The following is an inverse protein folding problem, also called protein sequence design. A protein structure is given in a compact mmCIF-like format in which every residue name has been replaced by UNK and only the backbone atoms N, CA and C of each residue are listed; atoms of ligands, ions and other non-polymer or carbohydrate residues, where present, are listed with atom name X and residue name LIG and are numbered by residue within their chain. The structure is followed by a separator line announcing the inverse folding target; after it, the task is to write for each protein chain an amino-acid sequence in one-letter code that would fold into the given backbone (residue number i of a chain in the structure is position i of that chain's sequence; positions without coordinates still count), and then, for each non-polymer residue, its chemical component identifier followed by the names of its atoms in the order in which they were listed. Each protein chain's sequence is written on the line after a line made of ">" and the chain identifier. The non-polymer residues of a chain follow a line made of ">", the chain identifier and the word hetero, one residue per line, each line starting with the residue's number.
data_IF_282524956140
#
_entry.id   IF_282524956140
#
_cell.length_a   1.000
_cell.length_b   1.000
_cell.length_c   1.000
_cell.angle_alpha   90.00
_cell.angle_beta   90.00
_cell.angle_gamma   90.00
#
_symmetry.space_group_name_H-M   'P 1'
#
loop_
_entity.id
_entity.type
_entity.pdbx_description
1 polymer ?
#
# COMPACT_ATOMS: atom_id res chain seq x y z
N UNK A 1 4.92 -11.13 -10.78
CA UNK A 1 3.85 -10.98 -11.36
C UNK A 1 3.05 -9.86 -10.45
N UNK A 2 4.06 -8.96 -10.85
CA UNK A 2 3.37 -7.25 -10.78
C UNK A 2 2.78 -6.79 -11.56
N UNK A 3 2.68 -7.05 -13.03
CA UNK A 3 2.37 -6.86 -14.85
C UNK A 3 0.51 -6.51 -14.45
N UNK A 4 0.24 -7.64 -13.65
CA UNK A 4 -1.36 -7.65 -13.44
C UNK A 4 -1.87 -6.88 -12.56
N UNK A 5 -1.42 -5.99 -11.17
CA UNK A 5 -2.10 -4.71 -10.52
C UNK A 5 -1.61 -3.85 -11.02
N UNK A 6 -0.35 -3.65 -11.57
CA UNK A 6 0.04 -2.18 -12.28
C UNK A 6 -0.97 -1.98 -13.60
N UNK A 7 -1.23 -2.98 -14.32
CA UNK A 7 -2.54 -2.87 -15.62
C UNK A 7 -3.87 -2.47 -15.39
N UNK A 8 -3.66 -2.93 -14.01
CA UNK A 8 -5.27 -2.47 -13.02
C UNK A 8 -5.28 -1.30 -12.42
N UNK A 9 -4.20 -0.81 -12.20
CA UNK A 9 -3.97 0.30 -11.54
C UNK A 9 -4.25 1.63 -12.98
N UNK A 10 -3.60 1.39 -14.26
CA UNK A 10 -3.41 1.80 -14.89
C UNK A 10 -4.61 2.17 -15.47
N UNK A 11 -5.58 0.73 -16.27
CA UNK A 11 -6.77 0.75 -16.04
C UNK A 11 -7.95 1.64 -15.58
N UNK A 12 -7.83 1.43 -14.15
CA UNK A 12 -8.81 2.23 -13.28
C UNK A 12 -8.06 4.04 -13.20
N UNK A 13 -6.97 3.98 -13.11
CA UNK A 13 -6.54 5.32 -13.60
C UNK A 13 -7.22 6.11 -15.03
N UNK A 14 -6.56 5.51 -16.18
CA UNK A 14 -7.75 5.57 -17.38
C UNK A 14 -9.47 5.70 -17.17
N UNK A 15 -9.69 4.82 -16.77
CA UNK A 15 -11.77 4.94 -16.59
C UNK A 15 -12.03 6.50 -15.58
N UNK A 16 -10.71 6.30 -14.31
CA UNK A 16 -11.31 7.68 -13.95
C UNK A 16 -11.27 9.18 -14.70
N UNK A 17 -10.24 8.83 -15.64
CA UNK A 17 -9.64 10.16 -16.61
C UNK A 17 -10.76 10.28 -17.61
N UNK A 18 -11.45 9.07 -18.18
CA UNK A 18 -12.32 9.48 -19.70
C UNK A 18 -13.60 9.41 -18.43
N UNK A 19 -13.91 9.00 -17.52
CA UNK A 19 -15.21 9.29 -17.16
C UNK A 19 -15.57 10.88 -16.61
N UNK A 20 -14.47 11.23 -16.58
CA UNK A 20 -14.67 13.17 -16.09
C UNK A 20 -15.89 13.78 -15.71
N UNK A 21 -16.58 13.24 -14.58
CA UNK A 21 -17.99 13.48 -14.69
C UNK A 21 -18.00 14.01 -13.42
N UNK A 22 -18.64 15.22 -13.09
CA UNK A 22 -18.14 16.14 -11.48
C UNK A 22 -18.77 15.08 -10.61
N UNK A 23 -18.87 14.14 -9.98
CA UNK A 23 -19.98 13.58 -8.85
C UNK A 23 -20.33 14.87 -8.26
N UNK A 24 -21.90 14.83 -8.08
CA UNK A 24 -22.40 15.53 -7.36
C UNK A 24 -23.09 15.10 -5.88
N UNK A 25 -23.38 16.29 -4.94
CA UNK A 25 -24.19 15.45 -3.60
C UNK A 25 -23.41 14.76 -2.90
N UNK A 26 -24.28 13.83 -2.08
CA UNK A 26 -24.61 12.86 -1.28
C UNK A 26 -23.64 11.31 -2.21
N UNK A 27 -23.64 11.28 -3.67
CA UNK A 27 -22.88 10.49 -4.26
C UNK A 27 -21.28 10.27 -4.28
N UNK A 28 -20.82 11.87 -4.12
CA UNK A 28 -19.67 12.22 -4.03
C UNK A 28 -18.65 11.29 -2.01
N UNK A 29 -19.70 11.97 -1.57
CA UNK A 29 -19.30 10.95 0.04
C UNK A 29 -19.13 9.75 0.11
N UNK A 30 -20.46 8.83 -0.49
CA UNK A 30 -19.94 7.57 -0.69
C UNK A 30 -19.26 7.04 -1.46
N UNK A 31 -18.53 7.46 -2.67
CA UNK A 31 -17.28 7.20 -3.55
C UNK A 31 -16.46 7.38 -2.61
N UNK A 32 -16.35 8.84 -1.89
CA UNK A 32 -14.87 9.37 -1.40
C UNK A 32 -14.80 7.92 -0.33
N UNK A 33 -15.59 7.88 0.85
CA UNK A 33 -14.94 6.97 1.47
C UNK A 33 -14.94 5.30 1.18
N UNK A 34 -16.03 5.09 0.08
CA UNK A 34 -14.92 3.56 -0.63
C UNK A 34 -13.74 3.72 -1.30
N UNK A 35 -13.33 4.58 -1.96
CA UNK A 35 -12.07 4.66 -2.70
C UNK A 35 -11.28 4.76 -0.80
N UNK A 36 -11.33 5.23 0.28
CA UNK A 36 -10.32 5.33 1.59
C UNK A 36 -10.36 3.98 2.22
N UNK A 37 -11.89 3.33 1.85
CA UNK A 37 -11.46 1.70 2.22
C UNK A 37 -10.98 0.75 1.55
N UNK A 38 -11.24 0.74 0.24
CA UNK A 38 -10.10 0.02 -0.77
C UNK A 38 -8.61 0.52 -1.05
N UNK A 39 -8.43 1.68 -0.67
CA UNK A 39 -6.73 2.57 -0.25
C UNK A 39 -6.68 1.38 0.75
N UNK A 40 -7.23 1.46 2.03
CA UNK A 40 -6.91 0.93 3.45
C UNK A 40 -6.17 -0.28 3.14
N UNK A 41 -7.02 -1.17 2.04
CA UNK A 41 -6.66 -2.62 2.02
C UNK A 41 -5.52 -2.76 1.24
N UNK A 42 -5.46 -2.23 -0.15
CA UNK A 42 -4.22 -1.59 -0.67
C UNK A 42 -2.76 -1.53 -0.03
N UNK A 43 -2.76 -0.50 1.09
CA UNK A 43 -1.85 -0.08 2.16
C UNK A 43 -1.42 -1.56 3.14
N UNK A 44 -2.34 -1.92 3.27
CA UNK A 44 -2.13 -3.41 3.89
C UNK A 44 -1.69 -4.19 2.99
N UNK A 45 -2.41 -4.52 2.32
CA UNK A 45 -1.88 -5.84 0.90
C UNK A 45 -0.44 -5.81 1.10
N UNK A 46 -0.34 -4.23 0.13
CA UNK A 46 1.27 -3.99 0.18
C UNK A 46 2.52 -4.44 1.33
N UNK A 47 2.00 -3.82 2.47
CA UNK A 47 2.69 -4.45 3.73
C UNK A 47 3.24 -5.73 3.92
N UNK A 48 1.74 -6.59 4.07
CA UNK A 48 1.56 -7.77 3.93
C UNK A 48 2.91 -8.50 2.92
N UNK A 49 2.23 -7.98 2.05
CA UNK A 49 3.55 -8.08 0.54
C UNK A 49 5.12 -8.19 1.09
N UNK A 50 5.54 -7.16 1.35
CA UNK A 50 6.95 -6.64 2.39
C UNK A 50 7.21 -7.32 3.33
N UNK A 51 6.47 -7.86 3.65
CA UNK A 51 6.17 -8.56 5.53
C UNK A 51 6.77 -10.38 4.83
N UNK A 52 6.59 -10.88 3.68
CA UNK A 52 6.26 -12.06 2.98
C UNK A 52 4.67 -12.47 3.68
N UNK A 53 3.89 -12.17 4.13
CA UNK A 53 2.37 -12.66 4.72
C UNK A 53 1.58 -12.47 3.69
N UNK A 54 1.83 -12.04 2.43
CA UNK A 54 0.40 -11.78 1.58
C UNK A 54 -0.14 -13.41 1.37
N UNK A 55 -1.35 -12.72 1.26
CA UNK A 55 -2.48 -14.05 1.17
C UNK A 55 -3.68 -12.87 0.53
N UNK A 56 -3.75 -13.86 -0.88
CA UNK A 56 -4.83 -13.06 -1.73
C UNK A 56 -6.48 -13.38 -1.11
N UNK A 57 -6.54 -14.10 -1.04
CA UNK A 57 -8.21 -14.73 0.03
C UNK A 57 -8.33 -13.35 1.22
N UNK A 58 -7.45 -13.29 2.07
CA UNK A 58 -7.61 -12.08 2.68
C UNK A 58 -7.39 -10.74 2.51
N UNK A 59 -6.22 -10.74 1.28
CA UNK A 59 -6.80 -9.20 0.89
C UNK A 59 -8.02 -9.11 -0.09
N UNK A 60 -8.65 -9.67 -0.62
CA UNK A 60 -9.80 -10.00 -1.37
C UNK A 60 -11.01 -9.39 -0.68
N UNK A 61 -11.02 -10.94 0.41
CA UNK A 61 -12.26 -10.31 1.19
C UNK A 61 -11.99 -8.89 1.93
N UNK A 62 -10.85 -8.30 2.38
CA UNK A 62 -10.41 -7.36 2.81
C UNK A 62 -11.25 -6.18 2.58
N UNK A 63 -10.34 -6.10 1.02
CA UNK A 63 -10.89 -5.16 0.22
C UNK A 63 -12.61 -4.61 -0.15
N UNK A 64 -13.02 -6.05 -0.49
CA UNK A 64 -14.56 -5.81 -0.37
C UNK A 64 -15.51 -4.99 0.51
N UNK A 65 -14.84 -5.78 2.16
CA UNK A 65 -15.27 -5.96 3.08
C UNK A 65 -15.22 -4.30 3.75
N UNK A 66 -14.31 -3.99 3.71
CA UNK A 66 -13.30 -2.65 4.32
C UNK A 66 -14.38 -1.60 3.65
N UNK A 67 -14.54 -1.60 2.25
CA UNK A 67 -15.52 -0.97 1.09
C UNK A 67 -17.27 -0.80 1.65
N UNK A 68 -17.84 -2.24 1.64
CA UNK A 68 -18.77 -1.95 2.34
C UNK A 68 -19.19 -1.51 3.57
N UNK A 69 -18.65 -1.57 4.40
CA UNK A 69 -18.30 -1.17 5.66
C UNK A 69 -17.99 0.49 6.13
N UNK A 70 -17.14 0.76 4.95
CA UNK A 70 -17.34 2.09 4.56
C UNK A 70 -18.45 3.31 4.02
N UNK A 71 -18.83 2.44 3.08
CA UNK A 71 -20.12 3.12 2.42
C UNK A 71 -21.79 3.18 3.11
N UNK A 72 -21.60 1.36 4.02
CA UNK A 72 -22.56 1.30 5.42
C UNK A 72 -22.91 2.45 6.08
N UNK A 73 -21.10 2.74 6.56
CA UNK A 73 -21.21 3.73 7.84
C UNK A 73 -21.94 4.55 7.23
N UNK A 74 -21.29 5.75 6.56
CA UNK A 74 -21.85 6.94 5.54
C UNK A 74 -23.23 6.35 5.29
N UNK A 75 -23.58 5.32 5.04
CA UNK A 75 -25.15 5.05 4.87
C UNK A 75 -26.14 5.22 6.14
N UNK A 76 -25.71 4.55 7.28
CA UNK A 76 -25.78 4.70 7.85
C UNK A 76 -26.47 5.67 8.95
N UNK A 77 -25.20 6.47 8.66
CA UNK A 77 -24.90 8.09 9.27
C UNK A 77 -26.21 8.97 8.49
N UNK A 78 -25.98 9.19 7.43
CA UNK A 78 -27.34 9.43 6.45
C UNK A 78 -28.84 9.31 7.23
N UNK A 79 -29.08 7.96 7.83
CA UNK A 79 -30.36 7.65 8.42
C UNK A 79 -30.45 8.07 9.91
N UNK A 80 -29.38 8.24 10.54
CA UNK A 80 -29.79 8.79 11.80
C UNK A 80 -29.48 10.65 11.95
N UNK A 81 -29.34 10.89 10.51
CA UNK A 81 -28.69 12.41 10.84
C UNK A 81 -27.34 12.86 11.54
N UNK A 82 -26.31 11.92 11.33
CA UNK A 82 -25.04 12.52 11.65
C UNK A 82 -24.00 12.29 10.65
N UNK A 83 -23.19 12.96 10.87
CA UNK A 83 -21.76 13.05 9.37
C UNK A 83 -21.05 11.78 10.10
N UNK A 84 -21.32 10.55 10.14
CA UNK A 84 -20.19 9.57 9.69
C UNK A 84 -19.16 9.15 8.91
N UNK A 85 -19.44 9.87 7.62
CA UNK A 85 -18.90 10.38 6.51
C UNK A 85 -17.34 10.32 7.11
N UNK A 86 -17.45 11.62 8.07
CA UNK A 86 -15.72 12.04 8.56
C UNK A 86 -15.19 11.03 10.03
N UNK A 87 -16.22 10.13 10.68
CA UNK A 87 -15.95 9.44 11.36
C UNK A 87 -15.28 7.86 10.35
N UNK A 88 -15.49 7.55 9.49
CA UNK A 88 -15.26 6.81 8.60
C UNK A 88 -14.13 7.29 8.22
N UNK A 89 -13.60 8.45 7.24
CA UNK A 89 -12.68 8.74 6.67
C UNK A 89 -11.37 9.00 7.77
N UNK A 90 -12.18 9.06 8.85
CA UNK A 90 -10.60 9.52 10.36
C UNK A 90 -10.14 7.99 10.38
N UNK A 91 -11.12 7.20 10.91
CA UNK A 91 -10.11 5.86 10.70
C UNK A 91 -9.99 5.45 9.92
N UNK A 92 -10.40 4.80 8.62
CA UNK A 92 -9.56 4.47 7.77
C UNK A 92 -8.38 5.41 7.29
N UNK A 93 -8.17 7.15 7.69
CA UNK A 93 -6.95 7.93 7.11
C UNK A 93 -5.88 7.67 8.07
N UNK A 94 -6.10 6.60 9.65
CA UNK A 94 -5.38 6.62 10.28
C UNK A 94 -4.60 5.20 10.36
N UNK A 95 -5.61 4.13 9.68
CA UNK A 95 -4.90 2.67 9.33
C UNK A 95 -4.15 2.97 7.90
N UNK A 96 -4.64 4.16 6.92
CA UNK A 96 -3.93 3.82 5.99
C UNK A 96 -2.82 4.64 6.31
N UNK A 97 -2.54 5.37 6.94
CA UNK A 97 -1.08 6.51 7.42
C UNK A 97 -0.28 5.38 8.28
N UNK A 98 -1.18 4.43 9.08
CA UNK A 98 0.18 3.67 9.96
C UNK A 98 0.64 2.90 8.97
N UNK A 99 -0.14 1.82 7.86
CA UNK A 99 -0.08 1.33 7.07
C UNK A 99 1.89 2.12 6.21
N UNK A 100 1.14 3.56 5.74
CA UNK A 100 2.47 3.54 5.24
C UNK A 100 3.83 4.12 5.98
N UNK A 101 3.41 4.44 7.37
CA UNK A 101 4.27 4.55 7.86
C UNK A 101 5.74 3.15 7.77
N UNK A 102 5.21 1.91 8.56
CA UNK A 102 5.47 0.97 8.76
C UNK A 102 5.65 0.74 7.40
N UNK A 103 5.31 0.44 6.32
CA UNK A 103 6.01 0.34 4.79
C UNK A 103 7.16 1.04 4.11
N UNK A 104 7.09 2.71 4.51
CA UNK A 104 8.63 3.60 4.68
C UNK A 104 9.39 2.89 5.91
N UNK A 105 9.14 2.14 6.96
CA UNK A 105 10.15 2.06 7.90
C UNK A 105 10.79 0.88 6.78
N UNK A 106 9.87 0.21 6.67
CA UNK A 106 10.36 -1.31 6.16
C UNK A 106 11.73 -1.53 4.96
N UNK A 107 11.17 -0.42 4.58
CA UNK A 107 11.54 -0.28 2.66
C UNK A 107 12.84 0.49 3.33
N UNK A 108 12.85 1.42 3.66
CA UNK A 108 14.13 1.93 4.60
C UNK A 108 14.99 1.17 4.93
N UNK A 109 15.34 0.20 5.79
CA UNK A 109 15.67 -0.90 6.42
C UNK A 109 15.78 -1.80 5.53
N UNK A 110 15.05 -2.83 4.46
CA UNK A 110 15.97 -3.25 3.15
C UNK A 110 17.00 -2.56 2.97
N UNK A 111 17.12 -1.34 2.20
CA UNK A 111 17.37 -0.28 1.50
C UNK A 111 18.99 0.05 2.02
N UNK A 112 18.72 -0.02 3.59
CA UNK A 112 20.42 0.24 4.33
C UNK A 112 21.16 -1.24 4.36
N UNK A 113 20.25 -2.53 4.87
CA UNK A 113 20.99 -3.57 4.43
C UNK A 113 21.57 -3.86 3.46
N UNK A 114 21.06 -3.51 1.69
CA UNK A 114 21.29 -3.67 0.66
C UNK A 114 22.49 -3.06 0.43
N UNK A 115 22.52 -2.03 0.91
CA UNK A 115 24.06 -1.00 0.63
C UNK A 115 25.28 -1.16 1.82
N UNK A 116 25.25 -1.91 3.32
CA UNK A 116 25.68 -2.69 3.94
C UNK A 116 26.51 -3.60 3.31
N UNK A 117 25.61 -5.04 2.79
CA UNK A 117 26.14 -6.02 1.72
C UNK A 117 27.07 -5.78 0.69
N UNK A 118 26.34 -4.96 -0.50
CA UNK A 118 27.78 -4.13 -1.00
C UNK A 118 28.84 -3.67 -0.63
N UNK A 119 29.17 -2.68 0.96
CA UNK A 119 30.16 -2.56 0.77
C UNK A 119 31.22 -3.58 1.59
N UNK A 120 30.72 -4.62 2.30
CA UNK A 120 31.15 -6.00 2.72
C UNK A 120 32.22 -6.65 1.62
N UNK A 121 31.03 -6.63 0.73
CA UNK A 121 31.54 -7.36 -0.85
C UNK A 121 32.38 -7.01 -1.60
N UNK A 122 32.39 -5.83 -1.16
CA UNK A 122 33.60 -4.59 -2.18
C UNK A 122 35.22 -4.73 -1.19
N UNK A 123 34.92 -4.87 0.52
CA UNK A 123 35.91 -4.72 1.16
C UNK A 123 36.95 -6.20 0.97
N UNK A 124 35.78 -7.65 1.04
CA UNK A 124 36.30 -9.07 0.42
C UNK A 124 36.94 -8.92 -0.73
N UNK A 125 36.51 -8.55 -1.61
CA UNK A 125 36.99 -8.84 -2.92
C UNK A 125 38.12 -8.21 -3.22
N UNK A 126 38.54 -6.54 -2.35
CA UNK A 126 40.02 -6.07 -2.39
C UNK A 126 40.88 -6.95 -1.51
N UNK A 127 40.15 -7.55 -0.60
CA UNK A 127 41.49 -8.40 0.27
C UNK A 127 41.66 -9.42 -0.29
N UNK A 128 40.84 -10.06 -0.86
CA UNK A 128 41.47 -11.60 -1.40
C UNK A 128 41.91 -11.61 -3.17
N UNK A 129 41.87 -9.93 -3.63
CA UNK A 129 42.67 -9.92 -4.88
C UNK A 129 44.06 -9.78 -4.11
N UNK A 130 44.28 -8.90 -3.09
CA UNK A 130 45.37 -8.92 -2.19
C UNK A 130 46.32 -9.82 -2.05
N UNK A 131 45.85 -10.81 -1.38
CA UNK A 131 46.32 -11.98 -1.30
C UNK A 131 46.82 -13.01 -2.19
N UNK A 132 45.99 -13.06 -3.22
CA UNK A 132 46.27 -13.64 -4.54
C UNK A 132 47.78 -13.18 -4.73
N UNK A 133 47.76 -11.71 -4.98
CA UNK A 133 49.09 -11.21 -5.14
C UNK A 133 50.52 -11.62 -4.82
N UNK A 134 50.36 -12.62 -2.79
CA UNK A 134 51.33 -12.30 -1.98
C UNK A 134 51.49 -13.63 -2.11
N UNK A 135 51.15 -14.53 -2.49
CA UNK A 135 51.83 -16.03 -2.72
C UNK A 135 53.36 -16.19 -3.53
N UNK A 136 54.09 -16.33 -2.39
CA UNK A 136 55.51 -16.79 -3.24
C UNK A 136 55.53 -17.51 -4.05
N UNK A 137 56.06 -17.72 -5.77
CA UNK A 137 56.69 -18.90 -6.02
C UNK A 137 58.21 -19.64 -5.09
#
# INVERSE_FOLDING_TARGET
>A
MILVPILAMIVGIVLGFVINTPVKGDVALYLGVAVLGGLDSVCGGSRSGLEGKFRTDVFITGFFANIAIAVFLVWLGSRISVNLYLVAAFVFGTRIFNNLSLLRRMALTKWQDARQRKAVESEVATQQGQQAQQTPL
#
